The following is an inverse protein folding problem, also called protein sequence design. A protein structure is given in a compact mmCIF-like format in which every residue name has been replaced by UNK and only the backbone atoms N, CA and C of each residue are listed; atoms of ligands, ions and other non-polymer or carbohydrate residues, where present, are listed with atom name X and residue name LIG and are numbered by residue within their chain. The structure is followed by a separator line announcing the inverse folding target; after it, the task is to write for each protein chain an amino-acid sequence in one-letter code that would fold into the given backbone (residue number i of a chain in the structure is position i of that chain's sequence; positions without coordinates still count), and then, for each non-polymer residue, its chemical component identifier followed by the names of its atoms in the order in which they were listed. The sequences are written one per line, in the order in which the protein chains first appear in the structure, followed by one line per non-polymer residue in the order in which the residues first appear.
data_IF_656282588426
#
_entry.id   IF_656282588426
#
_cell.length_a   1.000
_cell.length_b   1.000
_cell.length_c   1.000
_cell.angle_alpha   90.00
_cell.angle_beta   90.00
_cell.angle_gamma   90.00
#
_symmetry.space_group_name_H-M   'P 1'
#
loop_
_entity.id
_entity.type
_entity.pdbx_description
1 polymer ?
#
# COMPACT_ATOMS: atom_id res chain seq x y z
N UNK A 1 7.85 6.06 -26.16
CA UNK A 1 6.30 6.29 -26.12
C UNK A 1 5.82 5.65 -24.85
N UNK A 2 5.49 6.13 -23.93
CA UNK A 2 5.02 6.25 -22.36
C UNK A 2 3.51 5.24 -22.81
N UNK A 3 3.13 4.03 -22.76
CA UNK A 3 2.19 3.28 -22.74
C UNK A 3 1.44 3.88 -21.50
N UNK A 4 -0.13 3.54 -21.47
CA UNK A 4 -1.16 4.46 -20.39
C UNK A 4 -1.26 3.41 -19.88
N UNK A 5 -1.69 3.33 -18.59
CA UNK A 5 -1.92 2.26 -17.23
C UNK A 5 -3.46 1.37 -18.02
N UNK A 6 -3.93 1.74 -18.75
CA UNK A 6 -5.18 1.14 -19.02
C UNK A 6 -4.44 -0.16 -19.84
N UNK A 7 -2.98 -0.61 -20.55
CA UNK A 7 -2.81 -1.52 -21.18
C UNK A 7 -1.72 -2.17 -20.48
N UNK A 8 -2.17 -1.95 -18.97
CA UNK A 8 -0.94 -3.10 -18.47
C UNK A 8 -2.12 -3.97 -17.43
N UNK A 9 -1.41 -5.33 -17.36
CA UNK A 9 -1.79 -6.29 -16.27
C UNK A 9 -1.60 -5.58 -15.21
N UNK A 10 -2.60 -5.60 -14.58
CA UNK A 10 -2.54 -5.38 -12.25
C UNK A 10 -2.54 -6.27 -12.10
N UNK A 11 -1.80 -6.67 -11.22
CA UNK A 11 -1.58 -7.35 -10.01
C UNK A 11 -1.91 -7.01 -8.61
N UNK A 12 -2.43 -7.67 -7.92
CA UNK A 12 -2.12 -6.78 -6.22
C UNK A 12 -2.20 -8.42 -5.32
N UNK A 13 -1.34 -8.13 -4.74
CA UNK A 13 -0.73 -9.04 -3.47
C UNK A 13 -1.85 -8.31 -2.10
N UNK A 14 -2.31 -8.98 -1.65
CA UNK A 14 -2.62 -8.19 -0.67
C UNK A 14 -4.21 -7.73 -0.46
N UNK A 15 -5.41 -8.02 -0.74
CA UNK A 15 -6.54 -6.88 -0.55
C UNK A 15 -6.70 -6.68 0.96
N UNK A 16 -6.23 -5.76 2.01
CA UNK A 16 -6.95 -5.30 3.00
C UNK A 16 -7.35 -3.90 2.60
N UNK A 17 -7.18 -2.76 3.86
CA UNK A 17 -7.85 -1.62 3.49
C UNK A 17 -6.75 -0.70 2.10
N UNK A 18 -5.40 -0.54 1.96
CA UNK A 18 -4.97 -0.40 0.84
C UNK A 18 -5.16 -1.02 -0.79
N UNK A 19 -4.75 -2.42 -0.27
CA UNK A 19 -5.20 -3.17 -1.57
C UNK A 19 -6.60 -3.70 -2.34
N UNK A 20 -7.38 -3.21 -1.88
CA UNK A 20 -8.91 -2.33 -1.94
C UNK A 20 -9.37 -1.68 -2.18
N UNK A 21 -8.23 -0.13 -2.00
CA UNK A 21 -8.51 1.37 -2.36
C UNK A 21 -7.87 1.14 -3.65
N UNK A 22 -6.75 0.53 -4.06
CA UNK A 22 -6.02 0.66 -5.33
C UNK A 22 -7.12 -0.26 -6.30
N UNK A 23 -7.60 -1.49 -5.87
CA UNK A 23 -8.89 -2.15 -7.08
C UNK A 23 -10.20 -1.19 -7.31
N UNK A 24 -10.29 -0.27 -6.20
CA UNK A 24 -11.28 0.54 -6.71
C UNK A 24 -10.94 1.62 -7.68
N UNK A 25 -9.70 2.67 -7.35
CA UNK A 25 -8.81 3.29 -8.16
C UNK A 25 -8.51 2.71 -9.62
N UNK A 26 -8.38 1.53 -9.32
CA UNK A 26 -8.15 0.53 -11.28
C UNK A 26 -9.16 0.50 -11.90
N UNK A 27 -10.80 0.29 -11.01
CA UNK A 27 -12.18 -0.59 -11.77
C UNK A 27 -12.63 0.81 -12.17
N UNK A 28 -12.60 2.06 -11.07
CA UNK A 28 -13.24 3.33 -11.77
C UNK A 28 -12.54 4.08 -12.83
N UNK A 29 -11.12 3.28 -13.48
CA UNK A 29 -10.53 3.53 -14.41
C UNK A 29 -10.21 2.72 -15.63
N UNK A 30 -11.33 1.88 -15.38
CA UNK A 30 -11.66 0.44 -16.63
C UNK A 30 -10.48 -0.48 -16.54
N UNK A 31 -9.40 -0.30 -15.59
CA UNK A 31 -8.53 -1.40 -15.78
C UNK A 31 -9.16 -2.66 -14.44
N UNK A 32 -9.12 -3.87 -14.92
CA UNK A 32 -9.71 -4.63 -13.78
C UNK A 32 -8.46 -5.40 -13.60
N UNK A 33 -7.92 -5.09 -11.87
CA UNK A 33 -7.26 -5.89 -10.96
C UNK A 33 -7.10 -7.76 -11.41
N UNK A 34 -6.10 -8.21 -11.12
CA UNK A 34 -6.32 -9.42 -10.49
C UNK A 34 -5.64 -9.55 -9.12
N UNK A 35 -6.33 -10.18 -8.39
CA UNK A 35 -6.05 -10.12 -6.98
C UNK A 35 -5.71 -11.54 -6.46
N UNK A 36 -4.85 -11.35 -5.63
CA UNK A 36 -4.62 -12.38 -4.26
C UNK A 36 -3.98 -11.88 -2.80
N UNK A 37 -4.72 -12.33 -1.96
CA UNK A 37 -4.68 -12.61 -0.88
C UNK A 37 -4.80 -13.94 0.11
N UNK A 38 -4.05 -14.24 1.20
CA UNK A 38 -4.01 -15.27 2.01
C UNK A 38 -5.60 -16.09 2.28
N UNK A 39 -6.36 -14.37 2.83
CA UNK A 39 -7.50 -14.63 3.36
C UNK A 39 -9.05 -14.52 2.42
N UNK A 40 -9.33 -15.91 2.24
CA UNK A 40 -10.24 -16.34 1.09
C UNK A 40 -11.33 -15.63 1.30
N UNK A 41 -11.75 -14.91 2.69
CA UNK A 41 -13.14 -13.88 2.24
C UNK A 41 -12.35 -12.52 1.81
N UNK A 42 -11.31 -12.17 1.58
CA UNK A 42 -10.90 -10.83 1.19
C UNK A 42 -10.93 -11.22 -0.33
N UNK A 43 -10.30 -12.54 -1.26
CA UNK A 43 -10.72 -12.88 -2.39
C UNK A 43 -12.21 -12.71 -2.75
N UNK A 44 -12.95 -13.32 -2.27
CA UNK A 44 -14.65 -13.12 -2.26
C UNK A 44 -14.66 -11.83 -2.58
N UNK A 45 -14.33 -10.94 -1.38
CA UNK A 45 -14.80 -9.35 -1.32
C UNK A 45 -14.17 -8.45 -2.65
N UNK A 46 -13.22 -9.46 -3.19
CA UNK A 46 -12.69 -8.70 -4.93
C UNK A 46 -13.55 -9.28 -5.81
N UNK A 47 -13.91 -10.24 -5.90
CA UNK A 47 -14.86 -10.70 -6.65
C UNK A 47 -16.34 -10.10 -6.65
N UNK A 48 -16.45 -9.66 -5.47
CA UNK A 48 -17.85 -8.77 -5.22
C UNK A 48 -17.98 -7.73 -6.06
N UNK A 49 -16.84 -6.87 -5.92
CA UNK A 49 -15.84 -5.82 -6.78
C UNK A 49 -16.05 -6.09 -8.08
N UNK A 50 -16.08 -6.76 -8.72
CA UNK A 50 -15.58 -6.90 -9.76
C UNK A 50 -14.10 -7.71 -10.31
N UNK A 51 -13.21 -7.42 -9.44
CA UNK A 51 -11.92 -7.80 -9.73
C UNK A 51 -11.47 -9.40 -9.44
N UNK A 52 -10.54 -9.57 -11.06
CA UNK A 52 -10.40 -11.00 -11.46
C UNK A 52 -9.55 -11.45 -9.32
N UNK A 53 -9.38 -12.57 -9.53
CA UNK A 53 -8.95 -13.78 -8.62
C UNK A 53 -8.16 -14.61 -9.31
N UNK A 54 -6.77 -15.02 -8.73
CA UNK A 54 -6.04 -15.95 -9.02
C UNK A 54 -4.86 -16.57 -7.76
N UNK A 55 -4.41 -17.61 -8.21
CA UNK A 55 -3.02 -18.03 -6.85
C UNK A 55 -1.86 -16.60 -7.73
N UNK A 56 -1.07 -16.70 -6.49
CA UNK A 56 0.01 -15.76 -6.45
C UNK A 56 1.09 -15.96 -7.40
N UNK A 57 1.01 -17.50 -7.59
CA UNK A 57 2.33 -18.01 -8.43
C UNK A 57 1.78 -16.88 -10.00
N UNK A 58 0.61 -17.14 -10.50
CA UNK A 58 0.15 -16.42 -11.65
C UNK A 58 0.06 -14.98 -11.83
N UNK A 59 -0.02 -14.25 -10.62
CA UNK A 59 -0.45 -12.78 -10.39
C UNK A 59 1.00 -12.50 -10.45
N UNK A 60 2.07 -13.14 -10.17
CA UNK A 60 3.75 -12.43 -10.19
C UNK A 60 4.41 -12.91 -11.46
N UNK A 61 3.72 -13.99 -12.03
CA UNK A 61 4.17 -14.25 -13.47
C UNK A 61 3.94 -13.35 -14.69
N UNK A 62 2.21 -13.10 -14.46
CA UNK A 62 1.53 -12.35 -15.45
C UNK A 62 0.95 -10.78 -15.27
N UNK A 63 1.45 -10.42 -13.88
CA UNK A 63 1.60 -9.02 -14.39
C UNK A 63 2.72 -8.20 -14.49
N UNK A 64 2.18 -6.93 -14.60
CA UNK A 64 2.99 -6.30 -15.89
C UNK A 64 3.03 -4.69 -14.57
N UNK A 65 2.26 -4.92 -13.99
CA UNK A 65 2.26 -4.15 -12.82
C UNK A 65 1.58 -4.66 -11.65
N UNK A 66 2.48 -4.59 -10.59
CA UNK A 66 2.08 -5.11 -9.28
C UNK A 66 2.68 -4.48 -8.04
N UNK A 67 0.66 -4.26 -7.51
CA UNK A 67 1.01 -3.51 -6.06
C UNK A 67 1.18 -4.80 -4.98
N UNK A 68 1.98 -4.73 -4.18
CA UNK A 68 1.91 -5.39 -2.82
C UNK A 68 1.86 -4.59 -1.51
N UNK A 69 0.45 -5.13 -1.36
CA UNK A 69 -0.22 -4.80 -0.24
C UNK A 69 -0.78 -5.10 1.43
N UNK A 70 0.61 -6.20 1.36
CA UNK A 70 0.42 -7.07 2.57
C UNK A 70 0.29 -6.61 3.98
N UNK A 71 1.47 -6.19 3.99
CA UNK A 71 2.12 -5.02 4.80
C UNK A 71 2.86 -6.48 5.99
N UNK A 72 3.30 -7.41 4.76
CA UNK A 72 4.44 -8.21 5.30
C UNK A 72 4.36 -9.56 4.56
N UNK A 73 6.02 -9.83 4.11
CA UNK A 73 6.53 -10.31 3.29
C UNK A 73 5.48 -10.98 1.98
N UNK A 74 5.36 -10.48 1.49
CA UNK A 74 4.40 -10.38 -0.26
C UNK A 74 5.13 -11.22 -0.81
N UNK A 75 6.72 -11.13 -1.39
CA UNK A 75 7.49 -11.89 -1.95
C UNK A 75 8.62 -12.21 -1.58
N UNK A 76 8.86 -13.56 -2.18
CA UNK A 76 9.84 -14.22 -1.28
C UNK A 76 11.00 -14.52 -2.35
N UNK A 77 12.25 -15.04 -2.40
CA UNK A 77 12.90 -15.64 -3.28
C UNK A 77 12.80 -16.40 -4.48
N UNK A 78 11.33 -17.61 -4.44
CA UNK A 78 11.19 -18.10 -5.55
C UNK A 78 9.90 -17.42 -6.79
N UNK A 79 9.37 -16.36 -6.12
CA UNK A 79 8.83 -15.03 -6.23
C UNK A 79 9.25 -14.66 -7.39
N UNK A 80 10.47 -13.65 -7.44
CA UNK A 80 11.09 -12.97 -8.03
C UNK A 80 12.18 -13.93 -8.76
N UNK A 81 12.33 -15.05 -9.18
CA UNK A 81 12.65 -15.68 -10.06
C UNK A 81 11.57 -16.12 -11.09
N UNK A 82 9.97 -15.45 -10.78
CA UNK A 82 8.82 -15.66 -11.52
C UNK A 82 8.23 -14.64 -12.15
N UNK A 83 8.94 -13.58 -11.61
CA UNK A 83 8.29 -12.18 -12.20
C UNK A 83 8.97 -12.19 -13.81
N UNK A 84 7.73 -11.79 -14.10
CA UNK A 84 7.27 -11.29 -15.76
C UNK A 84 8.22 -10.44 -16.21
N UNK A 85 8.98 -10.36 -16.85
CA UNK A 85 10.31 -9.43 -17.43
C UNK A 85 9.35 -8.09 -17.89
N UNK A 86 9.93 -7.28 -17.44
CA UNK A 86 9.53 -5.84 -17.61
C UNK A 86 8.35 -5.51 -16.70
N UNK A 87 8.28 -6.07 -15.46
CA UNK A 87 7.11 -5.61 -14.59
C UNK A 87 7.75 -4.86 -13.78
N UNK A 88 6.49 -3.57 -13.42
CA UNK A 88 7.15 -2.59 -12.12
C UNK A 88 5.78 -3.10 -10.76
N UNK A 89 7.01 -3.20 -10.00
CA UNK A 89 6.53 -3.35 -8.42
C UNK A 89 6.73 -2.56 -7.38
N UNK A 90 5.89 -2.17 -6.60
CA UNK A 90 5.20 -1.42 -6.06
C UNK A 90 5.02 -2.16 -4.81
N UNK A 91 5.87 -1.28 -3.79
CA UNK A 91 5.35 -1.64 -2.14
C UNK A 91 4.43 -0.09 -2.33
N UNK A 92 3.35 -0.43 -1.65
CA UNK A 92 2.29 0.22 -0.68
C UNK A 92 1.99 0.06 0.62
N UNK A 93 2.52 -0.63 1.38
CA UNK A 93 2.22 -0.47 2.71
C UNK A 93 3.42 0.54 3.67
N UNK A 94 3.17 1.00 4.57
CA UNK A 94 4.04 1.81 5.38
C UNK A 94 5.11 0.96 5.59
N UNK A 95 5.17 -0.36 6.01
CA UNK A 95 6.64 -1.00 6.33
C UNK A 95 7.60 -1.72 5.65
N UNK A 96 8.94 -1.46 6.11
CA UNK A 96 8.85 -1.60 4.88
C UNK A 96 9.31 -3.29 4.57
N UNK A 97 8.38 -4.18 5.00
CA UNK A 97 8.43 -5.43 5.22
C UNK A 97 7.99 -6.43 3.93
N UNK A 98 7.30 -5.78 2.89
CA UNK A 98 6.94 -6.14 1.77
C UNK A 98 7.37 -7.11 1.06
N UNK A 99 8.99 -7.16 1.15
CA UNK A 99 9.69 -8.11 0.39
C UNK A 99 11.07 -8.59 1.01
N UNK A 100 11.50 -9.60 1.52
CA UNK A 100 12.84 -10.25 1.39
C UNK A 100 13.83 -9.87 0.64
N UNK A 101 14.79 -9.00 0.90
CA UNK A 101 15.82 -7.53 -0.17
C UNK A 101 16.93 -8.35 -0.06
N UNK A 102 17.47 -8.80 1.22
CA UNK A 102 18.75 -9.55 1.24
C UNK A 102 19.05 -10.60 0.17
N UNK A 103 18.04 -10.93 -0.80
CA UNK A 103 18.24 -11.99 -1.57
C UNK A 103 18.81 -11.24 -2.91
N UNK A 104 17.82 -9.89 -3.00
CA UNK A 104 18.01 -9.00 -4.27
C UNK A 104 19.30 -8.47 -4.81
N UNK A 105 19.87 -8.39 -3.35
CA UNK A 105 21.46 -7.64 -3.64
C UNK A 105 22.66 -8.87 -4.17
N UNK A 106 22.32 -10.12 -3.76
CA UNK A 106 23.48 -11.24 -4.13
C UNK A 106 22.57 -11.87 -5.74
N UNK A 107 21.69 -11.59 -6.12
CA UNK A 107 21.61 -12.61 -6.95
C UNK A 107 20.87 -11.40 -8.49
N UNK A 108 21.09 -10.21 -8.51
CA UNK A 108 20.32 -9.38 -9.55
C UNK A 108 21.44 -8.26 -9.31
N UNK A 109 21.77 -7.95 -10.53
CA UNK A 109 22.21 -6.41 -10.55
C UNK A 109 21.66 -5.43 -10.84
N UNK A 110 21.48 -4.13 -10.31
CA UNK A 110 20.83 -3.15 -9.73
C UNK A 110 21.41 -1.99 -10.33
N UNK A 111 20.49 -1.31 -11.29
CA UNK A 111 21.14 -0.17 -11.88
C UNK A 111 19.54 1.17 -11.60
N UNK A 112 20.18 2.31 -11.17
CA UNK A 112 19.23 3.44 -11.07
C UNK A 112 19.07 3.72 -12.49
N UNK A 113 17.49 3.59 -13.18
CA UNK A 113 17.53 3.76 -14.19
C UNK A 113 16.92 5.46 -14.59
N UNK A 114 16.17 5.63 -13.73
CA UNK A 114 15.17 7.07 -12.91
C UNK A 114 14.98 7.07 -11.38
N UNK A 115 15.25 8.45 -11.24
CA UNK A 115 15.04 8.40 -9.50
C UNK A 115 14.46 7.89 -8.80
N UNK A 116 14.32 7.11 -8.35
CA UNK A 116 13.48 5.90 -7.41
C UNK A 116 12.66 5.00 -8.26
N UNK A 117 13.51 4.83 -9.37
CA UNK A 117 12.98 3.73 -10.20
C UNK A 117 14.64 2.63 -11.03
N UNK A 118 14.04 1.68 -10.06
CA UNK A 118 15.55 0.55 -9.97
C UNK A 118 15.47 -0.29 -11.04
N UNK A 119 16.06 -0.95 -11.73
CA UNK A 119 15.84 -1.86 -13.14
C UNK A 119 16.91 -3.31 -11.82
N UNK A 120 16.29 -4.47 -11.68
CA UNK A 120 17.10 -5.49 -11.28
C UNK A 120 17.16 -6.67 -11.86
N UNK A 121 18.71 -6.95 -12.62
CA UNK A 121 18.18 -7.79 -13.55
C UNK A 121 19.74 -9.00 -13.48
N UNK A 122 18.84 -10.00 -13.95
CA UNK A 122 20.06 -11.17 -13.87
C UNK A 122 20.16 -11.84 -15.39
N UNK A 123 20.75 -13.25 -15.66
CA UNK A 123 20.43 -14.14 -16.45
C UNK A 123 19.48 -14.98 -17.03
N UNK A 124 18.23 -15.03 -15.78
CA UNK A 124 17.05 -15.55 -15.94
C UNK A 124 16.32 -14.57 -16.43
N UNK A 125 15.69 -13.26 -15.40
CA UNK A 125 14.57 -12.47 -15.83
C UNK A 125 15.29 -11.03 -15.05
N UNK A 126 14.32 -10.13 -15.61
CA UNK A 126 14.29 -8.26 -15.21
C UNK A 126 13.29 -7.80 -14.66
N UNK A 127 12.89 -6.85 -13.87
CA UNK A 127 12.38 -6.29 -13.37
C UNK A 127 12.24 -4.68 -12.89
N UNK A 128 11.38 -4.02 -12.86
CA UNK A 128 11.64 -2.59 -11.93
C UNK A 128 10.83 -2.83 -10.88
N UNK A 129 11.67 -2.75 -9.65
CA UNK A 129 11.38 -1.82 -8.30
C UNK A 129 11.47 -0.71 -7.88
N UNK A 130 10.78 0.00 -7.95
CA UNK A 130 10.05 1.33 -7.18
C UNK A 130 10.48 1.61 -5.59
N UNK A 131 11.44 2.43 -5.45
CA UNK A 131 12.17 2.94 -4.15
C UNK A 131 12.91 2.09 -3.70
N UNK A 132 13.25 0.74 -4.31
CA UNK A 132 13.74 -0.11 -3.96
C UNK A 132 13.48 -1.04 -3.01
N UNK A 133 11.83 -1.40 -3.30
CA UNK A 133 11.05 -2.19 -2.33
C UNK A 133 10.51 -0.80 -1.01
N UNK A 134 10.87 -0.09 -1.15
CA UNK A 134 10.61 1.02 0.30
C UNK A 134 8.92 1.41 -0.26
N UNK A 135 8.01 1.56 0.93
CA UNK A 135 7.26 2.34 0.61
C UNK A 135 6.78 3.53 -0.28
N UNK A 136 6.34 3.68 -1.21
CA UNK A 136 5.89 4.53 -2.56
C UNK A 136 4.64 5.36 -1.57
N UNK A 137 4.37 5.43 -1.00
CA UNK A 137 2.83 6.29 -0.47
C UNK A 137 3.39 7.58 -0.23
N UNK A 138 4.47 8.09 0.32
CA UNK A 138 5.10 9.03 0.30
C UNK A 138 6.27 10.04 -0.67
N UNK A 139 5.92 9.68 -1.74
CA UNK A 139 6.13 10.15 -2.87
C UNK A 139 5.37 11.21 -3.77
N UNK A 140 6.14 12.07 -4.32
CA UNK A 140 5.19 13.86 -4.75
C UNK A 140 4.37 14.14 -3.63
N UNK A 141 4.59 13.87 -2.38
CA UNK A 141 3.99 14.64 -1.42
C UNK A 141 2.10 14.30 -2.18
N UNK A 142 1.70 13.02 -1.92
CA UNK A 142 0.64 11.66 -2.19
C UNK A 142 -0.27 12.15 -1.23
N UNK A 143 -0.10 12.71 0.28
CA UNK A 143 -0.31 12.67 1.24
C UNK A 143 -0.54 14.06 1.35
N UNK A 144 -1.54 14.81 1.28
CA UNK A 144 -2.53 15.98 2.09
C UNK A 144 -2.26 16.32 3.13
N UNK A 145 -0.77 17.39 3.49
CA UNK A 145 -0.76 17.35 4.96
C UNK A 145 -1.64 17.60 5.79
N UNK A 146 -3.04 18.30 5.50
CA UNK A 146 -3.90 18.82 6.11
C UNK A 146 -4.86 17.92 6.77
N UNK A 147 -4.87 16.48 6.40
CA UNK A 147 -5.67 14.96 6.79
C UNK A 147 -4.67 14.81 7.64
N UNK A 148 -3.44 14.93 7.68
CA UNK A 148 -2.39 14.49 9.06
C UNK A 148 -2.96 14.94 10.24
N UNK A 149 -3.28 16.24 10.03
CA UNK A 149 -3.55 16.91 11.35
C UNK A 149 -4.73 16.14 11.61
N UNK A 150 -5.74 15.59 11.53
CA UNK A 150 -6.45 14.92 11.70
C UNK A 150 -6.09 13.68 13.07
N UNK A 151 -5.15 12.96 12.46
CA UNK A 151 -4.64 11.69 12.89
C UNK A 151 -3.82 12.56 14.35
N UNK A 152 -2.90 13.39 13.86
CA UNK A 152 -2.18 13.61 14.76
C UNK A 152 -2.76 15.24 16.12
N UNK A 153 -3.72 15.24 15.74
CA UNK A 153 -4.45 16.07 16.56
C UNK A 153 -5.54 14.82 17.67
N UNK A 154 -6.22 13.68 17.00
CA UNK A 154 -6.67 12.64 17.73
C UNK A 154 -5.97 11.64 18.81
N UNK A 155 -4.40 11.89 18.10
CA UNK A 155 -3.28 11.15 19.08
C UNK A 155 -3.13 12.25 20.33
N UNK A 156 -3.10 13.39 20.25
CA UNK A 156 -2.43 14.50 20.95
C UNK A 156 -3.50 14.22 22.19
N UNK A 157 -4.92 13.99 21.89
CA UNK A 157 -6.30 14.43 22.43
C UNK A 157 -6.40 13.14 23.58
N UNK A 158 -5.66 11.87 22.64
CA UNK A 158 -5.89 10.48 23.48
C UNK A 158 -4.56 10.49 24.04
N UNK A 159 -3.95 10.86 23.89
CA UNK A 159 -2.45 11.06 25.18
C UNK A 159 -2.86 12.21 26.30
N UNK A 160 -3.16 12.87 26.31
CA UNK A 160 -4.16 13.79 27.01
C UNK A 160 -5.27 13.08 28.10
N UNK A 161 -5.71 12.36 27.23
CA UNK A 161 -7.18 11.45 28.11
C UNK A 161 -6.15 10.43 28.83
N UNK A 162 -5.08 9.66 28.59
CA UNK A 162 -4.73 8.66 28.81
C UNK A 162 -3.76 9.06 30.48
N UNK A 163 -3.24 10.10 30.13
CA UNK A 163 -3.01 10.62 31.19
C UNK A 163 -3.25 11.49 32.57
N UNK A 164 -4.78 11.51 32.26
CA UNK A 164 -6.05 12.14 32.65
C UNK A 164 -6.62 11.43 33.87
N UNK A 165 -6.38 9.76 33.26
CA UNK A 165 -7.41 8.80 33.44
C UNK A 165 -6.28 7.92 33.88
N UNK A 166 -5.91 7.98 35.06
CA UNK A 166 -5.63 6.63 36.25
C UNK A 166 -6.12 5.37 36.03
N UNK A 167 -7.42 4.85 36.35
CA UNK A 167 -8.18 3.89 35.36
C UNK A 167 -8.26 3.28 34.06
N UNK A 168 -7.93 3.80 32.91
CA UNK A 168 -7.69 3.98 31.63
C UNK A 168 -5.95 2.56 31.48
N UNK A 169 -4.85 2.97 32.57
CA UNK A 169 -4.38 2.56 32.22
C UNK A 169 -4.36 0.78 33.10
N UNK A 170 -5.01 0.76 33.75
CA UNK A 170 -5.75 -1.08 33.92
C UNK A 170 -6.12 -1.82 33.19
N UNK A 171 -6.89 -1.50 31.60
CA UNK A 171 -7.36 -1.69 30.76
C UNK A 171 -6.35 -2.21 29.95
N UNK A 172 -6.11 -3.66 30.07
CA UNK A 172 -5.28 -4.17 28.73
C UNK A 172 -5.75 -4.46 27.23
N UNK A 173 -7.09 -3.61 26.85
CA UNK A 173 -7.48 -2.98 26.08
C UNK A 173 -6.88 -2.23 24.97
N UNK A 174 -7.40 -2.08 23.55
CA UNK A 174 -7.08 -0.96 22.82
C UNK A 174 -8.39 0.02 23.14
N UNK A 175 -8.64 0.73 23.30
CA UNK A 175 -9.08 1.81 23.53
C UNK A 175 -9.56 2.99 22.25
N UNK A 176 -10.89 2.98 21.69
CA UNK A 176 -10.62 4.12 20.75
C UNK A 176 -11.11 5.55 22.01
N UNK A 177 -10.83 6.69 21.07
CA UNK A 177 -11.53 8.23 21.64
C UNK A 177 -12.85 8.10 21.07
N UNK A 178 -13.39 8.82 22.11
CA UNK A 178 -14.63 9.28 22.29
C UNK A 178 -15.07 10.16 20.94
N UNK A 179 -16.21 9.58 20.13
CA UNK A 179 -17.13 9.67 19.38
C UNK A 179 -17.39 11.60 19.56
N UNK A 180 -17.88 12.51 20.56
CA UNK A 180 -17.88 13.12 20.84
C UNK A 180 -16.59 14.01 20.83
N UNK A 181 -15.01 13.38 21.23
CA UNK A 181 -13.92 13.85 20.78
C UNK A 181 -13.96 13.79 18.92
N UNK A 182 -14.01 12.78 18.67
CA UNK A 182 -13.58 12.60 16.96
C UNK A 182 -14.25 14.28 16.01
N UNK A 183 -16.04 13.81 16.57
CA UNK A 183 -16.43 14.95 15.92
C UNK A 183 -15.80 16.39 16.66
N UNK A 184 -15.65 16.52 17.93
CA UNK A 184 -14.84 18.34 18.31
C UNK A 184 -13.50 18.40 17.21
N UNK A 185 -12.32 17.62 17.18
CA UNK A 185 -11.90 17.59 16.37
C UNK A 185 -12.34 17.55 14.38
N UNK A 186 -13.25 16.87 14.10
CA UNK A 186 -13.51 17.07 12.47
C UNK A 186 -14.45 18.90 12.51
N UNK A 187 -14.59 18.80 13.45
CA UNK A 187 -15.14 20.12 13.33
C UNK A 187 -14.01 21.51 13.11
N UNK A 188 -13.22 21.31 14.16
CA UNK A 188 -12.02 22.90 14.65
C UNK A 188 -11.27 22.24 12.86
N UNK A 189 -11.26 20.96 12.07
CA UNK A 189 -10.51 20.88 11.38
C UNK A 189 -10.87 21.31 9.71
N UNK A 190 -12.05 21.47 9.42
CA UNK A 190 -13.08 21.97 8.74
C UNK A 190 -13.15 23.44 8.79
N UNK A 191 -13.23 24.15 9.84
CA UNK A 191 -13.35 25.43 10.19
C UNK A 191 -11.89 26.42 10.03
N UNK A 192 -11.04 25.35 9.94
CA UNK A 192 -9.06 26.02 9.77
C UNK A 192 -9.08 25.21 7.89
N UNK A 193 -9.34 24.05 7.83
CA UNK A 193 -8.69 24.08 6.59
C UNK A 193 -9.73 24.02 5.07
N UNK A 194 -11.22 23.96 5.70
CA UNK A 194 -12.27 24.34 4.61
C UNK A 194 -12.51 25.78 4.42
N UNK A 195 -13.03 26.13 5.87
CA UNK A 195 -13.31 27.57 5.82
C UNK A 195 -12.45 28.55 6.18
N UNK A 196 -11.53 27.76 6.54
CA UNK A 196 -10.28 28.86 6.86
C UNK A 196 -9.64 29.32 5.62
N UNK A 197 -9.15 30.59 5.29
CA UNK A 197 -8.47 31.45 4.25
C UNK A 197 -7.26 31.07 4.46
N UNK A 198 -6.75 30.41 3.70
CA UNK A 198 -5.50 30.69 3.21
C UNK A 198 -5.42 31.18 2.16
#
# INVERSE_FOLDING_TARGET
MGKVLEYFNCGIIGYGKIGYSIGNHLLQRGIKPTVYDINPIKQISALNRECNIDNKNNIVSNSEVLFLATGNHSLNIHDFRKIKNGSYIFSVTSSDDELDDSYLETEYTIEEIKPNIYKYYNSNNWFYLVKKGNAVNFLHNAVMDDFIYLVMSEMIVAAQLLIKSQDLHKKNNILETNESVKKKISKIWLDVFKNGKY
#
